data_IF_001454281434
#
_entry.id   IF_001454281434
#
_cell.length_a   1.000
_cell.length_b   1.000
_cell.length_c   1.000
_cell.angle_alpha   90.00
_cell.angle_beta   90.00
_cell.angle_gamma   90.00
#
_symmetry.space_group_name_H-M   'P 1'
#
loop_
_entity.id
_entity.type
_entity.pdbx_description
1 polymer ?
#
# COMPACT_ATOMS: atom_id res chain seq x y z
N UNK A 1 -4.78 -8.15 -15.03
CA UNK A 1 -4.87 -9.28 -14.56
C UNK A 1 -5.60 -8.60 -12.76
N UNK A 2 -5.73 -9.94 -11.83
CA UNK A 2 -6.65 -9.75 -11.14
C UNK A 2 -5.98 -10.29 -9.92
N UNK A 3 -5.10 -9.81 -8.66
CA UNK A 3 -4.33 -10.01 -8.17
C UNK A 3 -5.37 -11.13 -6.37
N UNK A 4 -4.82 -11.40 -5.65
CA UNK A 4 -5.33 -11.72 -4.49
C UNK A 4 -4.46 -11.71 -3.24
N UNK A 5 -4.74 -11.04 -2.07
CA UNK A 5 -4.23 -11.20 -0.58
C UNK A 5 -4.63 -12.07 0.28
N UNK A 6 -4.01 -12.91 0.95
CA UNK A 6 -4.08 -13.77 1.98
C UNK A 6 -4.53 -12.78 3.02
N UNK A 7 -5.73 -12.47 4.05
CA UNK A 7 -6.04 -11.94 4.92
C UNK A 7 -5.21 -12.69 6.74
N UNK A 8 -5.06 -12.01 7.21
CA UNK A 8 -4.00 -12.99 8.42
C UNK A 8 -4.88 -12.45 9.86
N UNK A 9 -4.71 -12.95 10.43
CA UNK A 9 -6.06 -12.50 12.02
C UNK A 9 -5.61 -11.56 12.38
N UNK A 10 -6.51 -10.65 12.80
CA UNK A 10 -6.84 -9.53 12.85
C UNK A 10 -5.22 -9.19 14.45
N UNK A 11 -4.68 -8.47 14.44
CA UNK A 11 -3.93 -8.13 15.52
C UNK A 11 -4.65 -7.14 16.85
N UNK A 12 -4.74 -7.95 17.49
CA UNK A 12 -5.31 -7.21 19.19
C UNK A 12 -6.96 -6.88 18.74
N UNK A 13 -7.46 -8.04 17.86
CA UNK A 13 -8.92 -7.36 17.12
C UNK A 13 -8.89 -6.36 16.16
N UNK A 14 -7.98 -5.70 16.19
CA UNK A 14 -8.13 -4.55 14.59
C UNK A 14 -7.85 -5.17 13.65
N UNK A 15 -8.47 -5.15 12.70
CA UNK A 15 -8.67 -5.42 10.92
C UNK A 15 -7.58 -4.83 10.03
N UNK A 16 -6.24 -4.84 9.50
CA UNK A 16 -5.71 -3.92 9.15
C UNK A 16 -6.55 -3.70 7.62
N UNK A 17 -6.00 -2.25 7.25
CA UNK A 17 -6.83 -1.11 5.89
C UNK A 17 -6.12 -1.73 4.81
N UNK A 18 -7.18 -1.79 3.29
CA UNK A 18 -6.38 -1.92 2.07
C UNK A 18 -6.83 -3.13 1.12
N UNK A 19 -6.27 -3.08 0.18
CA UNK A 19 -7.05 -3.87 -0.21
C UNK A 19 -5.44 -4.16 -1.72
N UNK A 20 -6.21 -5.29 -2.92
CA UNK A 20 -4.96 -6.27 -3.53
C UNK A 20 -4.25 -5.31 -4.40
N UNK A 21 -4.55 -4.31 -4.91
CA UNK A 21 -3.51 -3.29 -5.31
C UNK A 21 -2.81 -2.46 -4.42
N UNK A 22 -3.03 -1.84 -3.21
CA UNK A 22 -2.26 -1.55 -2.39
C UNK A 22 -0.89 -2.85 -1.51
N UNK A 23 -1.81 -3.49 -1.49
CA UNK A 23 -0.73 -4.72 -0.74
C UNK A 23 0.49 -4.86 -1.92
N UNK A 24 -0.41 -5.33 -3.05
CA UNK A 24 0.94 -5.48 -3.88
C UNK A 24 1.62 -4.73 -4.15
N UNK A 25 1.10 -3.48 -4.35
CA UNK A 25 2.31 -2.13 -4.59
C UNK A 25 3.39 -1.73 -3.28
N UNK A 26 2.34 -2.26 -2.09
CA UNK A 26 3.57 -2.08 -0.91
C UNK A 26 4.96 -2.65 -0.89
N UNK A 27 4.31 -4.28 -1.56
CA UNK A 27 5.22 -5.34 -1.41
C UNK A 27 6.27 -4.56 -2.71
N UNK A 28 5.95 -4.17 -3.81
CA UNK A 28 6.91 -3.79 -4.91
C UNK A 28 7.47 -2.69 -4.05
N UNK A 29 7.21 -1.64 -3.72
CA UNK A 29 7.66 -0.27 -3.07
C UNK A 29 8.86 -1.04 -2.25
N UNK A 30 8.60 -1.39 -0.93
CA UNK A 30 9.91 -2.95 -0.82
C UNK A 30 11.14 -3.09 -1.41
N UNK A 31 10.58 -3.64 -2.82
CA UNK A 31 11.61 -4.60 -3.41
C UNK A 31 12.32 -3.43 -4.02
N UNK A 32 12.02 -2.40 -4.35
CA UNK A 32 12.45 -1.17 -5.39
C UNK A 32 12.65 -0.19 -4.42
N UNK A 33 13.08 -0.01 -2.84
CA UNK A 33 12.95 1.04 -2.21
C UNK A 33 14.91 1.56 -3.04
N UNK A 34 14.82 2.60 -2.80
CA UNK A 34 16.60 3.43 -3.33
C UNK A 34 16.72 3.23 -4.56
N UNK A 35 16.04 2.71 -5.01
CA UNK A 35 15.88 2.64 -7.36
C UNK A 35 15.70 3.67 -7.75
N UNK A 36 16.62 4.14 -8.53
CA UNK A 36 15.95 5.38 -9.31
C UNK A 36 15.33 4.86 -10.43
N UNK A 37 14.72 5.65 -10.94
CA UNK A 37 13.66 6.01 -12.34
C UNK A 37 12.70 5.31 -12.23
N UNK A 38 12.14 4.49 -11.40
CA UNK A 38 11.07 3.94 -11.25
C UNK A 38 9.65 4.37 -10.56
N UNK A 39 8.71 4.05 -11.33
CA UNK A 39 7.46 4.59 -10.78
C UNK A 39 6.35 3.50 -11.12
N UNK A 40 5.37 3.09 -10.27
CA UNK A 40 4.45 2.80 -10.68
C UNK A 40 3.21 2.95 -9.93
N UNK A 41 2.06 2.32 -10.85
CA UNK A 41 0.51 2.56 -10.16
C UNK A 41 0.26 0.98 -10.22
N UNK A 42 -0.93 0.92 -8.86
CA UNK A 42 -1.63 -0.48 -8.83
C UNK A 42 -2.98 0.02 -8.62
N UNK A 43 -4.13 -0.10 -9.60
CA UNK A 43 -5.50 0.72 -9.50
C UNK A 43 -6.16 -0.26 -9.95
N UNK A 44 -7.70 -0.52 -8.79
CA UNK A 44 -8.96 -1.32 -9.41
C UNK A 44 -9.28 -0.21 -10.41
N UNK A 45 -10.46 -0.72 -11.36
CA UNK A 45 -10.97 -0.11 -11.91
C UNK A 45 -12.20 0.33 -11.58
N UNK A 46 -12.72 0.07 -10.67
CA UNK A 46 -14.19 0.39 -10.12
C UNK A 46 -13.90 1.26 -9.49
N UNK A 47 -13.10 1.71 -8.82
CA UNK A 47 -12.54 2.97 -8.32
C UNK A 47 -12.34 2.55 -6.59
N UNK A 48 -12.27 1.15 -6.39
CA UNK A 48 -12.19 1.04 -4.42
C UNK A 48 -11.38 -0.58 -4.85
N UNK A 49 -10.31 -0.37 -3.66
CA UNK A 49 -8.92 -1.45 -3.49
C UNK A 49 -9.31 -1.46 -2.02
N UNK A 50 -10.63 -2.56 -1.66
CA UNK A 50 -10.52 -3.40 -0.88
C UNK A 50 -11.47 -2.95 0.48
N UNK A 51 -11.05 -2.53 1.58
CA UNK A 51 -11.76 -1.74 2.44
C UNK A 51 -12.08 -0.22 2.78
N UNK A 52 -11.11 0.45 1.63
CA UNK A 52 -11.18 1.77 1.87
C UNK A 52 -11.53 2.63 0.85
N UNK A 53 -11.68 3.96 0.37
CA UNK A 53 -12.14 4.62 -0.31
C UNK A 53 -11.44 5.21 -1.46
N UNK A 54 -10.20 4.24 -2.13
CA UNK A 54 -9.20 4.41 -2.70
C UNK A 54 -9.15 3.22 -3.50
N UNK A 55 -8.56 3.76 -4.92
CA UNK A 55 -8.65 2.74 -6.40
C UNK A 55 -7.28 2.06 -5.46
N UNK A 56 -6.20 2.58 -5.22
CA UNK A 56 -5.12 1.83 -5.34
C UNK A 56 -3.82 2.77 -4.63
N UNK A 57 -2.90 2.79 -4.96
CA UNK A 57 -1.51 4.01 -4.65
C UNK A 57 -0.76 4.11 -5.68
N UNK A 58 0.17 4.98 -5.62
CA UNK A 58 1.22 5.61 -6.35
C UNK A 58 2.22 4.88 -5.55
N UNK A 59 4.05 4.43 -6.18
CA UNK A 59 4.66 4.09 -5.59
C UNK A 59 6.25 4.30 -6.63
N UNK A 60 7.29 4.90 -5.85
CA UNK A 60 8.58 5.24 -6.18
C UNK A 60 9.44 4.43 -5.55
N UNK A 61 11.02 4.50 -6.01
CA UNK A 61 12.05 4.12 -5.36
C UNK A 61 12.24 5.29 -3.65
N UNK A 62 11.22 6.40 -3.45
CA UNK A 62 11.56 7.01 -2.06
C UNK A 62 10.46 6.94 -1.39
N UNK A 63 9.12 5.92 -1.86
CA UNK A 63 8.28 5.99 -1.34
C UNK A 63 8.31 4.79 0.14
N UNK A 64 8.91 4.07 0.11
CA UNK A 64 9.49 3.47 1.62
C UNK A 64 10.73 4.42 2.38
N UNK A 65 11.16 5.11 1.83
CA UNK A 65 12.08 6.28 2.62
C UNK A 65 11.08 7.38 3.42
N UNK A 66 10.22 7.83 2.72
CA UNK A 66 9.03 8.66 2.76
C UNK A 66 8.16 7.92 4.07
N UNK A 67 7.94 7.08 3.85
CA UNK A 67 7.13 5.80 4.89
C UNK A 67 8.00 6.13 6.24
N UNK A 68 9.16 5.57 6.23
CA UNK A 68 10.40 5.87 7.57
C UNK A 68 10.38 7.25 8.50
N UNK A 69 10.21 8.22 7.05
CA UNK A 69 10.18 9.85 7.29
C UNK A 69 9.03 10.13 8.26
N UNK A 70 7.95 9.68 7.98
CA UNK A 70 6.68 9.36 8.83
C UNK A 70 6.64 8.78 10.07
N UNK A 71 7.42 7.92 10.21
CA UNK A 71 7.17 6.93 11.64
C UNK A 71 6.44 5.74 11.16
N UNK A 72 6.32 5.24 9.80
CA UNK A 72 5.78 4.01 9.46
C UNK A 72 6.29 2.92 8.67
N UNK A 73 7.01 1.83 9.42
CA UNK A 73 7.72 0.68 8.75
C UNK A 73 6.46 0.22 7.60
N UNK A 74 6.88 0.17 6.69
CA UNK A 74 6.32 -0.61 5.33
C UNK A 74 6.52 -1.99 5.84
N UNK A 75 7.75 -2.41 6.39
CA UNK A 75 6.81 -3.70 6.31
C UNK A 75 6.42 -4.40 7.11
N UNK A 76 6.26 -3.85 8.53
CA UNK A 76 5.42 -3.95 9.40
C UNK A 76 3.94 -3.89 9.20
N UNK A 77 3.38 -2.94 8.18
CA UNK A 77 2.38 -2.45 7.45
C UNK A 77 1.75 -3.49 6.56
N UNK A 78 2.83 -4.14 5.59
CA UNK A 78 2.59 -4.96 4.90
C UNK A 78 1.96 -6.82 5.91
N UNK A 79 2.93 -6.55 6.84
CA UNK A 79 2.35 -7.64 7.43
C UNK A 79 1.33 -8.02 8.28
N UNK A 80 0.50 -6.34 8.53
CA UNK A 80 -0.80 -6.40 9.46
C UNK A 80 -1.73 -6.66 8.13
N UNK A 81 -1.34 -6.57 7.21
CA UNK A 81 -2.24 -6.49 5.86
C UNK A 81 -2.81 -4.82 5.94
N UNK A 82 -1.97 -3.81 6.38
CA UNK A 82 -2.33 -2.35 6.51
C UNK A 82 -2.03 -1.60 5.70
N UNK A 83 -1.74 -1.66 4.25
CA UNK A 83 -0.87 -1.12 3.07
C UNK A 83 -1.73 -0.05 3.03
N UNK A 84 -2.75 0.43 3.18
CA UNK A 84 -4.02 1.83 3.28
C UNK A 84 -2.94 2.58 3.89
N UNK A 85 -2.71 2.10 5.25
CA UNK A 85 -2.20 2.94 6.10
C UNK A 85 -0.90 3.52 6.33
N UNK A 86 0.04 2.80 5.22
CA UNK A 86 0.97 2.78 4.44
C UNK A 86 1.31 4.22 3.68
N UNK A 87 0.35 4.03 2.87
CA UNK A 87 0.50 5.18 1.63
C UNK A 87 -0.49 6.04 2.11
N UNK A 88 -1.48 6.49 2.97
CA UNK A 88 -1.62 7.71 3.42
C UNK A 88 -0.94 8.46 4.32
N UNK A 89 -0.19 7.39 5.23
CA UNK A 89 0.86 8.73 5.80
C UNK A 89 1.59 9.37 5.12
N UNK A 90 2.39 9.11 4.02
CA UNK A 90 3.07 9.58 2.50
C UNK A 90 2.04 10.24 1.38
N UNK A 91 0.89 10.81 1.32
CA UNK A 91 -0.18 11.11 0.58
C UNK A 91 -0.06 9.89 -0.88
N UNK A 92 0.11 8.91 -0.68
CA UNK A 92 0.40 8.29 -2.16
C UNK A 92 -0.65 7.67 -2.77
N UNK A 93 -2.00 7.51 -1.90
CA UNK A 93 -2.99 6.82 -2.28
C UNK A 93 -3.92 7.33 -3.63
N UNK A 94 -4.06 6.64 -4.38
CA UNK A 94 -5.30 6.99 -5.58
C UNK A 94 -6.55 6.83 -5.17
N UNK A 95 -7.33 7.93 -5.66
CA UNK A 95 -8.21 7.87 -5.29
C UNK A 95 -9.27 8.85 -6.72
N UNK A 96 -9.69 8.14 -7.29
CA UNK A 96 -10.16 8.62 -8.97
C UNK A 96 -11.12 9.37 -9.14
N UNK A 97 -11.87 10.16 -8.12
CA UNK A 97 -13.26 10.68 -7.83
C UNK A 97 -14.62 10.17 -8.03
#
# INVERSE_FOLDING_TARGET
GETTVTLRAPIDGIRGKGGRNSEFLLSFAIGINGAEGIHALAADTDGIDGSENNAGAFADGSTVSRMRAAGVDAKAMLAGNNAWTAFNAVGDLFVPG
#
